data_IF_951452870176
#
_entry.id   IF_951452870176
#
_cell.length_a   1.000
_cell.length_b   1.000
_cell.length_c   1.000
_cell.angle_alpha   90.00
_cell.angle_beta   90.00
_cell.angle_gamma   90.00
#
_symmetry.space_group_name_H-M   'P 1'
#
loop_
_entity.id
_entity.type
_entity.pdbx_description
1 polymer ?
#
# COMPACT_ATOMS: atom_id res chain seq x y z
N UNK A 1 1.22 -56.88 3.88
CA UNK A 1 -0.17 -55.55 4.42
C UNK A 1 0.66 -54.29 4.81
N UNK A 2 1.25 -54.08 5.56
CA UNK A 2 2.02 -52.88 6.24
C UNK A 2 2.58 -51.90 5.05
N UNK A 3 3.96 -52.48 4.59
CA UNK A 3 4.68 -52.26 3.70
C UNK A 3 4.28 -51.91 2.48
N UNK A 4 2.75 -52.24 2.25
CA UNK A 4 2.07 -52.17 0.67
C UNK A 4 1.28 -50.60 1.40
N UNK A 5 0.55 -50.91 2.46
CA UNK A 5 -0.05 -49.47 3.06
C UNK A 5 0.53 -48.22 3.14
N UNK A 6 2.39 -48.30 3.21
CA UNK A 6 3.67 -47.37 3.42
C UNK A 6 3.81 -46.72 1.77
N UNK A 7 3.85 -47.59 1.08
CA UNK A 7 3.81 -47.61 -0.67
C UNK A 7 2.74 -46.58 -0.93
N UNK A 8 1.70 -46.76 -0.33
CA UNK A 8 0.36 -46.51 -1.41
C UNK A 8 0.25 -44.54 -0.61
N UNK A 9 0.59 -44.64 0.60
CA UNK A 9 0.80 -43.30 1.14
C UNK A 9 2.00 -42.05 1.14
N UNK A 10 3.17 -42.95 0.56
CA UNK A 10 4.16 -42.48 -0.31
C UNK A 10 3.88 -41.60 -1.50
N UNK A 11 2.80 -42.99 -2.20
CA UNK A 11 2.59 -42.32 -3.63
C UNK A 11 1.50 -41.16 -3.73
N UNK A 12 0.76 -41.07 -2.57
CA UNK A 12 -0.11 -40.04 -1.91
C UNK A 12 0.65 -38.60 -2.00
N UNK A 13 1.65 -39.08 -0.69
CA UNK A 13 2.59 -37.47 -0.57
C UNK A 13 2.92 -36.97 -1.98
N UNK A 14 3.75 -38.08 -2.80
CA UNK A 14 4.63 -37.74 -4.23
C UNK A 14 3.03 -36.77 -5.24
N UNK A 15 1.68 -37.35 -5.28
CA UNK A 15 1.22 -36.58 -5.99
C UNK A 15 0.37 -35.49 -5.30
N UNK A 16 0.42 -34.95 -4.13
CA UNK A 16 0.39 -33.43 -3.73
C UNK A 16 1.55 -32.71 -3.73
N UNK A 17 2.70 -33.63 -3.52
CA UNK A 17 4.00 -32.53 -4.05
C UNK A 17 4.05 -32.08 -5.44
N UNK A 18 3.62 -32.79 -5.98
CA UNK A 18 3.83 -32.55 -7.83
C UNK A 18 2.44 -31.81 -8.27
N UNK A 19 1.48 -31.93 -7.59
CA UNK A 19 0.33 -31.28 -8.07
C UNK A 19 0.24 -29.61 -7.11
N UNK A 20 0.94 -29.61 -6.29
CA UNK A 20 1.02 -28.25 -5.69
C UNK A 20 1.79 -26.84 -6.21
N UNK A 21 2.47 -27.19 -6.93
CA UNK A 21 3.23 -26.38 -7.94
C UNK A 21 2.24 -26.13 -8.76
N UNK A 22 1.63 -26.95 -9.65
CA UNK A 22 0.57 -26.76 -10.47
C UNK A 22 -0.58 -26.03 -10.11
N UNK A 23 -1.35 -26.33 -8.85
CA UNK A 23 -2.15 -25.58 -8.22
C UNK A 23 -1.47 -24.12 -7.67
N UNK A 24 -0.65 -23.91 -7.52
CA UNK A 24 0.07 -22.61 -6.80
C UNK A 24 -0.07 -21.60 -7.89
N UNK A 25 0.15 -21.92 -9.17
CA UNK A 25 0.11 -20.65 -10.46
C UNK A 25 1.86 -20.25 -10.29
N UNK A 26 2.46 -20.76 -9.12
CA UNK A 26 4.04 -20.45 -9.55
C UNK A 26 4.82 -20.79 -10.40
N UNK A 27 4.63 -20.01 -11.59
CA UNK A 27 5.11 -20.04 -13.11
C UNK A 27 4.21 -19.63 -14.35
N UNK A 28 2.82 -19.27 -13.80
CA UNK A 28 2.01 -18.67 -14.74
C UNK A 28 3.24 -17.15 -15.69
N UNK A 29 4.15 -17.27 -16.36
CA UNK A 29 4.38 -16.31 -17.37
C UNK A 29 3.02 -16.39 -18.41
N UNK A 30 2.18 -15.60 -18.18
CA UNK A 30 1.38 -15.01 -19.51
C UNK A 30 1.93 -14.21 -20.71
N UNK A 31 2.73 -15.56 -21.78
CA UNK A 31 3.02 -14.74 -23.13
C UNK A 31 1.70 -14.68 -23.64
N UNK A 32 1.76 -13.50 -23.87
CA UNK A 32 1.02 -12.13 -24.35
C UNK A 32 0.99 -13.02 -25.66
N UNK A 33 -0.07 -13.84 -26.38
CA UNK A 33 -0.01 -14.29 -27.77
C UNK A 33 -0.45 -12.68 -28.32
N UNK A 34 0.28 -11.64 -28.43
CA UNK A 34 0.04 -10.75 -29.59
C UNK A 34 -0.38 -10.81 -31.01
N UNK A 35 -1.24 -11.55 -31.25
CA UNK A 35 -1.63 -11.46 -32.61
C UNK A 35 -2.18 -10.15 -33.27
N UNK A 36 -1.53 -9.87 -33.87
CA UNK A 36 -1.69 -8.35 -34.37
C UNK A 36 -2.75 -8.90 -35.21
N UNK A 37 -3.59 -8.88 -35.54
CA UNK A 37 -4.79 -8.70 -36.03
C UNK A 37 -5.41 -7.11 -36.22
N UNK A 38 -4.98 -6.52 -37.40
CA UNK A 38 -5.34 -5.14 -37.28
C UNK A 38 -6.82 -5.00 -37.64
N UNK A 39 -7.07 -4.10 -36.72
CA UNK A 39 -8.92 -2.90 -36.98
C UNK A 39 -7.97 -1.91 -36.57
N UNK A 40 -8.29 -0.54 -37.19
CA UNK A 40 -7.63 0.84 -37.03
C UNK A 40 -8.04 1.37 -36.24
N UNK A 41 -7.18 1.52 -34.67
CA UNK A 41 -7.74 2.26 -33.47
C UNK A 41 -7.31 3.93 -34.03
N UNK A 42 -8.41 4.79 -33.64
CA UNK A 42 -8.61 6.39 -33.88
C UNK A 42 -7.38 6.87 -33.40
N UNK A 43 -6.40 7.49 -34.43
CA UNK A 43 -5.28 8.06 -33.45
C UNK A 43 -6.09 9.20 -32.84
N UNK A 44 -5.59 9.60 -31.10
CA UNK A 44 -6.16 10.25 -30.34
C UNK A 44 -5.32 11.22 -30.65
N UNK A 45 -5.01 12.19 -31.28
CA UNK A 45 -4.28 13.61 -31.27
C UNK A 45 -4.44 14.17 -29.93
N UNK A 46 -3.37 13.42 -28.87
CA UNK A 46 -3.24 14.49 -27.56
C UNK A 46 -2.39 15.65 -28.27
N UNK A 47 -3.22 17.00 -27.97
CA UNK A 47 -2.30 18.22 -27.92
C UNK A 47 -1.88 18.51 -25.92
N UNK A 48 -1.15 17.90 -26.28
CA UNK A 48 -0.37 19.04 -24.98
C UNK A 48 -0.51 20.49 -24.98
N UNK A 49 -1.34 21.39 -23.89
CA UNK A 49 -1.16 22.27 -23.97
C UNK A 49 0.00 22.70 -22.64
N UNK A 50 0.88 22.95 -22.58
CA UNK A 50 2.19 22.91 -21.72
C UNK A 50 1.37 24.58 -20.90
N UNK A 51 1.03 24.44 -19.76
CA UNK A 51 0.51 25.68 -19.06
C UNK A 51 0.15 25.09 -17.53
N UNK A 52 1.03 25.22 -16.67
CA UNK A 52 0.99 25.85 -15.49
C UNK A 52 0.19 25.33 -14.31
N UNK A 53 0.59 24.29 -13.38
CA UNK A 53 -0.18 24.61 -11.83
C UNK A 53 -1.26 23.81 -11.82
N UNK A 54 -1.44 22.62 -11.20
CA UNK A 54 -2.22 22.01 -10.44
C UNK A 54 -2.01 21.03 -9.49
N UNK A 55 -1.83 21.59 -8.01
CA UNK A 55 -2.06 20.91 -6.77
C UNK A 55 -3.33 20.63 -6.63
N UNK A 56 -3.38 19.33 -7.33
CA UNK A 56 -4.09 18.44 -7.01
C UNK A 56 -4.31 16.77 -6.28
N UNK A 57 -4.83 16.97 -4.80
CA UNK A 57 -4.54 15.97 -3.99
C UNK A 57 -5.55 14.76 -5.00
N UNK A 58 -4.92 13.37 -4.84
CA UNK A 58 -5.69 11.70 -5.20
C UNK A 58 -4.85 11.15 -4.46
N UNK A 59 -5.56 10.92 -3.51
CA UNK A 59 -5.76 9.51 -2.26
C UNK A 59 -6.26 8.78 -3.34
N UNK A 60 -5.41 7.93 -3.38
CA UNK A 60 -6.09 6.56 -4.20
C UNK A 60 -4.49 5.22 -4.41
N UNK A 61 -4.32 4.54 -3.05
CA UNK A 61 -3.30 3.63 -2.86
C UNK A 61 -3.47 2.64 -4.02
N UNK A 62 -3.40 2.91 -5.11
CA UNK A 62 -2.76 2.29 -5.97
C UNK A 62 -1.49 1.71 -6.05
N UNK A 63 -1.01 0.68 -5.70
CA UNK A 63 -0.14 0.35 -5.76
C UNK A 63 0.76 0.25 -7.27
N UNK A 64 0.36 1.40 -8.17
CA UNK A 64 1.47 2.17 -9.21
C UNK A 64 2.65 1.54 -9.41
N UNK A 65 3.35 0.60 -9.87
CA UNK A 65 4.60 0.28 -10.30
C UNK A 65 4.95 1.70 -11.37
N UNK A 66 5.27 2.86 -10.89
CA UNK A 66 5.55 3.71 -11.26
C UNK A 66 7.01 3.62 -12.16
N UNK A 67 6.74 3.46 -13.54
CA UNK A 67 8.24 3.13 -14.32
C UNK A 67 8.82 4.64 -14.69
N UNK A 68 10.26 4.70 -14.28
CA UNK A 68 10.86 5.74 -15.17
C UNK A 68 11.33 5.58 -16.42
N UNK A 69 11.20 6.89 -17.08
CA UNK A 69 12.01 6.40 -18.32
C UNK A 69 13.51 7.17 -18.84
N UNK A 70 14.22 5.78 -18.67
CA UNK A 70 15.63 6.27 -18.80
C UNK A 70 15.76 7.12 -19.91
N UNK A 71 16.13 8.99 -19.64
CA UNK A 71 16.58 9.48 -20.98
C UNK A 71 17.73 9.30 -21.87
N UNK A 72 18.52 7.91 -21.77
CA UNK A 72 19.88 7.92 -22.35
C UNK A 72 19.32 6.71 -22.69
N UNK A 73 18.62 6.03 -22.25
CA UNK A 73 17.90 4.62 -23.34
C UNK A 73 16.33 4.43 -23.76
N UNK A 74 15.45 5.34 -23.23
CA UNK A 74 14.33 5.05 -23.49
C UNK A 74 13.35 4.16 -22.90
N UNK A 75 13.99 3.14 -21.79
CA UNK A 75 13.68 2.32 -21.91
C UNK A 75 12.94 2.43 -20.52
N UNK A 76 11.79 1.60 -20.14
CA UNK A 76 10.62 1.80 -18.88
C UNK A 76 11.51 0.98 -17.64
N UNK A 77 12.24 1.77 -16.72
CA UNK A 77 12.56 1.18 -15.32
C UNK A 77 11.46 0.98 -14.30
N UNK A 78 11.71 -0.28 -13.89
CA UNK A 78 10.89 0.07 -12.44
C UNK A 78 11.36 0.78 -10.95
N UNK A 79 10.41 1.79 -10.95
CA UNK A 79 11.14 2.78 -9.48
C UNK A 79 11.16 1.77 -8.41
N UNK A 80 12.17 1.03 -7.66
CA UNK A 80 11.82 0.37 -6.75
C UNK A 80 12.32 1.41 -5.26
N UNK A 81 11.64 2.79 -5.39
CA UNK A 81 11.35 3.72 -4.38
C UNK A 81 11.71 5.03 -4.73
N UNK A 82 11.25 6.21 -4.49
CA UNK A 82 11.97 7.10 -4.19
C UNK A 82 12.91 7.09 -2.70
N UNK A 83 14.12 7.10 -2.82
CA UNK A 83 15.02 7.08 -2.04
C UNK A 83 15.41 8.90 -1.65
N UNK A 84 14.78 8.99 -0.19
CA UNK A 84 15.14 10.72 -0.06
C UNK A 84 16.83 10.38 0.34
N UNK A 85 17.63 11.53 -0.11
CA UNK A 85 18.74 11.50 -0.02
C UNK A 85 19.25 12.58 0.88
N UNK A 86 18.21 12.92 1.90
CA UNK A 86 18.64 14.37 2.87
C UNK A 86 18.85 13.56 3.53
N UNK A 87 20.04 13.58 4.83
CA UNK A 87 20.07 12.20 5.44
C UNK A 87 19.17 13.15 6.80
N UNK A 88 19.09 14.17 6.83
CA UNK A 88 18.04 14.75 8.13
C UNK A 88 16.63 14.64 7.97
N UNK A 89 16.10 13.70 7.25
CA UNK A 89 14.72 13.90 6.35
C UNK A 89 13.99 12.81 7.83
N UNK A 90 15.10 12.15 8.57
CA UNK A 90 14.73 11.41 9.61
C UNK A 90 15.50 11.94 11.00
N UNK A 91 16.00 13.40 11.07
CA UNK A 91 16.14 14.16 12.19
C UNK A 91 15.18 14.60 12.77
N UNK A 92 14.76 14.16 14.34
CA UNK A 92 13.19 14.65 14.33
C UNK A 92 13.72 15.58 15.23
N UNK A 93 13.47 16.87 15.25
CA UNK A 93 13.76 18.18 16.35
C UNK A 93 12.85 17.64 17.55
N UNK A 94 13.91 17.75 18.64
CA UNK A 94 13.68 17.23 19.94
C UNK A 94 12.54 17.99 20.40
N UNK A 95 12.52 19.53 20.46
CA UNK A 95 11.57 20.30 20.29
C UNK A 95 10.05 20.38 20.16
N UNK A 96 10.12 20.01 18.70
CA UNK A 96 8.75 19.17 18.10
C UNK A 96 7.97 18.08 18.76
N UNK A 97 9.40 17.31 19.55
CA UNK A 97 9.01 16.65 19.94
C UNK A 97 7.93 16.87 21.43
N UNK A 98 8.89 17.89 22.20
CA UNK A 98 8.20 17.74 23.50
C UNK A 98 7.14 18.39 23.27
N UNK A 99 7.06 19.33 21.91
CA UNK A 99 5.61 20.41 21.92
C UNK A 99 4.41 19.33 21.20
N UNK A 100 4.40 17.99 20.80
CA UNK A 100 3.78 17.60 20.56
C UNK A 100 2.90 16.36 21.77
N UNK A 101 4.23 15.90 22.80
CA UNK A 101 3.82 15.21 24.00
C UNK A 101 2.95 16.34 25.09
N UNK A 102 3.29 17.82 25.07
CA UNK A 102 2.86 18.90 25.73
C UNK A 102 1.65 18.94 24.68
N UNK A 103 1.31 18.99 24.13
CA UNK A 103 0.09 18.83 23.45
C UNK A 103 -0.90 17.83 23.44
N UNK A 104 -0.67 16.86 23.37
CA UNK A 104 -1.35 15.63 24.04
C UNK A 104 -1.84 15.81 25.03
N UNK A 105 -1.17 15.78 26.54
CA UNK A 105 -1.45 15.84 27.50
C UNK A 105 -1.86 16.79 28.28
N UNK A 106 -2.04 18.33 27.38
CA UNK A 106 -3.38 19.45 27.20
C UNK A 106 -4.65 18.87 27.21
N UNK A 107 -4.80 17.90 26.05
CA UNK A 107 -6.17 17.21 25.43
C UNK A 107 -6.69 16.34 26.61
N UNK A 108 -5.80 15.56 27.45
CA UNK A 108 -5.86 14.71 27.77
C UNK A 108 -6.42 14.79 29.19
N UNK A 109 -5.96 16.19 29.59
CA UNK A 109 -6.56 17.06 31.08
C UNK A 109 -7.53 17.67 30.79
N UNK A 110 -7.67 18.08 29.41
CA UNK A 110 -9.83 18.53 28.98
C UNK A 110 -10.09 17.73 29.02
N UNK A 111 -10.04 16.47 28.45
CA UNK A 111 -10.90 15.35 28.56
C UNK A 111 -11.34 14.97 29.66
N UNK A 112 -10.36 15.10 30.62
CA UNK A 112 -10.79 14.59 32.05
C UNK A 112 -11.89 15.65 32.93
N UNK A 113 -11.33 16.77 32.50
CA UNK A 113 -12.22 17.92 32.38
C UNK A 113 -13.86 17.88 32.29
N UNK A 114 -13.54 17.66 31.21
CA UNK A 114 -14.95 17.41 30.67
C UNK A 114 -16.05 16.43 30.98
N UNK A 115 -15.17 15.15 30.81
CA UNK A 115 -15.92 14.51 31.66
C UNK A 115 -16.31 13.99 33.40
N UNK A 116 -16.15 15.50 34.09
CA UNK A 116 -16.06 15.39 35.37
C UNK A 116 -17.06 16.73 35.42
N UNK A 117 -17.11 17.77 34.53
CA UNK A 117 -17.96 18.76 34.59
C UNK A 117 -19.39 18.59 34.08
N UNK A 118 -19.58 17.45 33.03
CA UNK A 118 -21.10 16.80 32.39
C UNK A 118 -21.48 15.83 33.58
N UNK A 119 -20.75 15.15 34.47
CA UNK A 119 -21.12 14.39 35.63
C UNK A 119 -21.55 15.40 37.09
N UNK A 120 -21.41 15.94 37.23
CA UNK A 120 -21.77 17.39 37.89
C UNK A 120 -22.97 18.30 37.68
N UNK A 121 -22.98 18.03 36.56
CA UNK A 121 -24.65 18.68 35.93
C UNK A 121 -26.08 17.80 36.36
N UNK A 122 -25.44 16.14 35.47
CA UNK A 122 -26.03 15.66 36.08
C UNK A 122 -26.87 15.07 37.57
N UNK A 123 -25.82 15.15 38.72
CA UNK A 123 -25.96 15.38 39.83
C UNK A 123 -26.86 16.55 40.44
N UNK A 124 -26.64 17.76 39.99
CA UNK A 124 -27.49 18.87 40.35
C UNK A 124 -28.67 18.88 39.56
N UNK A 125 -29.31 17.98 38.64
CA UNK A 125 -30.25 18.26 38.31
C UNK A 125 -31.24 16.56 38.58
N UNK A 126 -30.77 15.68 39.41
CA UNK A 126 -31.10 14.54 39.89
C UNK A 126 -31.35 15.35 41.23
N UNK A 127 -31.36 16.59 41.82
CA UNK A 127 -31.58 17.16 43.09
C UNK A 127 -32.47 18.10 42.70
N UNK A 128 -33.20 17.98 41.70
CA UNK A 128 -34.20 19.35 41.86
C UNK A 128 -35.42 18.52 41.31
#
# INVERSE_FOLDING_TARGET
>A
MELYGYLIVLLVIIAFVALLPLLSGVGGFNKGNSTVQGKRKTVINFKLKEGEDNKGKSSTFANTHKFDTDNKTGLKRRVIGKYDNDPNSFDYDINELIDEDANEEKRKQEERLAGLKGKEEELYADLA
#
